data_IF_733230750677
#
_entry.id   IF_733230750677
#
_cell.length_a   1.000
_cell.length_b   1.000
_cell.length_c   1.000
_cell.angle_alpha   90.00
_cell.angle_beta   90.00
_cell.angle_gamma   90.00
#
_symmetry.space_group_name_H-M   'P 1'
#
loop_
_entity.id
_entity.type
_entity.pdbx_description
1 polymer ?
#
# COMPACT_ATOMS: atom_id res chain seq x y z
N UNK A 1 58.41 3.31 1.79
CA UNK A 1 57.84 3.05 0.30
C UNK A 1 56.89 3.55 -0.16
N UNK A 2 57.26 5.17 -0.96
CA UNK A 2 56.16 5.79 -1.36
C UNK A 2 55.98 5.78 -2.46
N UNK A 3 54.55 5.60 -2.85
CA UNK A 3 54.09 5.06 -4.00
C UNK A 3 53.16 6.70 -4.92
N UNK A 4 53.31 6.77 -5.66
CA UNK A 4 53.24 8.35 -5.87
C UNK A 4 52.20 8.14 -7.19
N UNK A 5 50.77 8.23 -7.19
CA UNK A 5 49.57 8.29 -7.89
C UNK A 5 49.72 9.37 -8.97
N UNK A 6 49.95 8.93 -10.19
CA UNK A 6 49.82 9.93 -11.19
C UNK A 6 48.37 10.12 -11.53
N UNK A 7 48.03 11.75 -11.46
CA UNK A 7 47.20 12.56 -12.28
C UNK A 7 46.54 12.25 -13.56
N UNK A 8 45.09 11.76 -13.88
CA UNK A 8 44.65 12.02 -14.41
C UNK A 8 43.65 13.30 -14.91
N UNK A 9 44.07 14.60 -15.22
CA UNK A 9 43.18 15.59 -15.94
C UNK A 9 42.21 14.93 -16.93
N UNK A 10 40.78 15.18 -16.54
CA UNK A 10 39.80 15.03 -18.14
C UNK A 10 39.44 16.27 -18.28
N UNK A 11 39.82 16.86 -19.73
CA UNK A 11 39.43 17.53 -20.42
C UNK A 11 37.98 18.17 -20.11
N UNK A 12 37.95 19.16 -19.98
CA UNK A 12 36.40 19.87 -20.44
C UNK A 12 35.96 19.62 -22.01
N UNK A 13 34.83 19.26 -22.22
CA UNK A 13 34.08 19.39 -23.58
C UNK A 13 33.84 20.81 -24.16
N UNK A 14 33.74 20.66 -25.12
CA UNK A 14 33.88 22.27 -26.02
C UNK A 14 32.62 22.34 -26.43
N UNK A 15 32.46 23.81 -26.24
CA UNK A 15 30.72 24.20 -27.12
C UNK A 15 30.08 23.83 -28.36
N UNK A 16 29.74 23.63 -28.64
CA UNK A 16 29.33 22.86 -30.33
C UNK A 16 27.82 22.67 -30.33
N UNK A 17 27.58 23.74 -31.35
CA UNK A 17 26.28 23.38 -32.63
C UNK A 17 25.36 22.90 -31.42
N UNK A 18 24.23 24.41 -31.27
CA UNK A 18 22.57 24.39 -31.27
C UNK A 18 22.07 24.38 -32.90
N UNK A 19 22.28 22.79 -33.87
CA UNK A 19 21.85 23.02 -34.67
C UNK A 19 19.73 22.73 -34.29
N UNK A 20 19.28 23.89 -34.89
CA UNK A 20 17.64 23.51 -35.13
C UNK A 20 16.80 22.56 -35.52
N UNK A 21 16.63 21.63 -34.87
CA UNK A 21 15.22 21.27 -35.50
C UNK A 21 14.02 21.08 -35.69
N UNK A 22 13.52 21.83 -37.10
CA UNK A 22 12.14 22.18 -37.56
C UNK A 22 11.26 20.79 -36.86
N UNK A 23 9.97 20.91 -36.22
CA UNK A 23 9.33 19.86 -36.57
C UNK A 23 8.25 19.77 -37.70
N UNK A 24 8.51 18.85 -38.25
CA UNK A 24 7.87 18.73 -39.60
C UNK A 24 6.16 17.75 -38.93
N UNK A 25 5.52 18.23 -39.03
CA UNK A 25 3.96 17.98 -38.72
C UNK A 25 3.44 17.22 -39.57
N UNK A 26 3.40 15.88 -39.66
CA UNK A 26 2.23 15.19 -40.32
C UNK A 26 1.34 14.68 -39.93
N UNK A 27 0.06 15.11 -40.50
CA UNK A 27 -1.11 14.74 -39.60
C UNK A 27 -1.38 13.58 -39.89
N UNK A 28 -2.03 12.69 -40.22
CA UNK A 28 -2.57 11.48 -40.57
C UNK A 28 -3.97 11.23 -40.26
N UNK A 29 -4.79 11.19 -41.45
CA UNK A 29 -6.63 11.57 -41.33
C UNK A 29 -6.99 10.65 -40.59
N UNK A 30 -7.87 10.42 -40.04
CA UNK A 30 -8.89 9.57 -38.91
C UNK A 30 -10.20 9.06 -40.39
N UNK A 31 -10.02 7.65 -40.14
CA UNK A 31 -11.05 6.78 -41.02
C UNK A 31 -12.54 6.89 -40.09
N UNK A 32 -13.75 7.20 -40.77
CA UNK A 32 -14.88 7.26 -40.92
C UNK A 32 -15.33 6.37 -40.06
N UNK A 33 -16.49 6.98 -38.63
CA UNK A 33 -17.23 6.06 -38.26
C UNK A 33 -18.53 5.12 -39.14
N UNK A 34 -18.82 3.88 -39.18
CA UNK A 34 -19.94 3.31 -39.80
C UNK A 34 -20.92 3.20 -38.35
N UNK A 35 -22.31 3.08 -38.88
CA UNK A 35 -23.45 2.85 -38.09
C UNK A 35 -23.83 1.67 -38.32
N UNK A 36 -24.12 1.20 -36.72
CA UNK A 36 -24.97 -0.32 -36.67
C UNK A 36 -26.26 -0.07 -35.74
N UNK A 37 -27.21 0.34 -36.83
CA UNK A 37 -28.58 -0.11 -36.19
C UNK A 37 -28.93 -1.02 -35.75
N UNK A 38 -30.32 -1.47 -34.79
CA UNK A 38 -31.39 -2.24 -34.84
C UNK A 38 -30.73 -3.84 -33.87
N UNK A 39 -31.38 -4.15 -32.72
CA UNK A 39 -32.85 -4.98 -32.70
C UNK A 39 -32.91 -4.93 -31.46
N UNK A 40 -34.22 -4.63 -30.69
CA UNK A 40 -35.38 -5.00 -31.02
C UNK A 40 -35.15 -5.94 -29.63
N UNK A 41 -36.28 -5.75 -28.70
CA UNK A 41 -37.80 -6.18 -28.10
C UNK A 41 -36.93 -7.69 -27.18
N UNK A 42 -37.22 -7.28 -26.02
CA UNK A 42 -37.96 -8.86 -25.08
C UNK A 42 -38.68 -8.56 -24.05
N UNK A 43 -39.44 -9.74 -24.17
CA UNK A 43 -40.93 -8.68 -23.46
C UNK A 43 -40.70 -9.43 -22.01
N UNK A 44 -41.82 -8.87 -21.56
CA UNK A 44 -41.89 -8.23 -19.93
C UNK A 44 -42.29 -10.18 -19.64
N UNK A 45 -42.14 -10.31 -18.40
CA UNK A 45 -42.13 -11.59 -17.76
C UNK A 45 -42.40 -11.02 -16.11
N UNK A 46 -43.87 -11.36 -15.91
CA UNK A 46 -45.13 -11.45 -14.93
C UNK A 46 -44.67 -12.74 -14.30
N UNK A 47 -44.91 -12.47 -12.97
CA UNK A 47 -44.80 -14.06 -12.06
C UNK A 47 -44.25 -14.10 -11.35
N UNK A 48 -43.81 -14.11 -10.15
CA UNK A 48 -43.40 -14.69 -9.13
C UNK A 48 -43.33 -13.59 -7.77
N UNK A 49 -44.89 -13.92 -7.18
CA UNK A 49 -45.17 -13.63 -5.87
C UNK A 49 -44.79 -15.34 -4.97
N UNK A 50 -43.08 -14.46 -4.80
CA UNK A 50 -42.70 -15.70 -3.93
C UNK A 50 -42.26 -14.59 -2.58
N UNK A 51 -42.54 -14.49 -1.42
CA UNK A 51 -42.69 -14.33 -0.45
C UNK A 51 -40.87 -14.77 0.37
N UNK A 52 -40.45 -14.10 -0.30
CA UNK A 52 -38.94 -14.40 0.40
C UNK A 52 -38.89 -13.55 1.62
N UNK A 53 -39.15 -14.12 2.79
CA UNK A 53 -38.66 -13.41 3.58
C UNK A 53 -37.44 -13.24 3.67
N UNK A 54 -37.33 -11.13 3.47
CA UNK A 54 -35.72 -10.48 3.48
C UNK A 54 -35.47 -10.81 5.02
N UNK A 55 -35.34 -12.15 4.90
CA UNK A 55 -34.47 -11.89 6.47
C UNK A 55 -33.36 -11.44 6.72
N UNK A 56 -33.13 -9.98 7.32
CA UNK A 56 -32.34 -9.36 7.99
C UNK A 56 -30.63 -9.42 7.41
N UNK A 57 -30.59 -9.00 6.39
CA UNK A 57 -28.93 -9.07 6.18
C UNK A 57 -28.61 -7.39 6.69
N UNK A 58 -29.00 -7.48 7.93
CA UNK A 58 -28.32 -6.40 8.55
C UNK A 58 -27.95 -6.83 10.08
N UNK A 59 -26.82 -8.05 10.47
CA UNK A 59 -26.62 -7.84 10.98
C UNK A 59 -25.50 -6.80 11.33
N UNK A 60 -25.51 -5.75 11.47
CA UNK A 60 -24.70 -4.89 11.88
C UNK A 60 -24.44 -5.24 13.08
N UNK A 61 -22.84 -5.72 12.87
CA UNK A 61 -22.25 -6.54 14.06
C UNK A 61 -21.77 -5.38 15.14
N UNK A 62 -22.42 -5.79 16.13
CA UNK A 62 -22.53 -5.23 17.47
C UNK A 62 -21.30 -5.71 18.16
N UNK A 63 -20.68 -4.84 17.22
CA UNK A 63 -19.41 -4.24 18.76
C UNK A 63 -19.69 -3.88 19.90
N UNK A 64 -21.02 -3.44 20.11
CA UNK A 64 -21.18 -3.14 21.71
C UNK A 64 -21.23 -4.25 22.58
N UNK A 65 -21.15 -5.27 22.08
CA UNK A 65 -21.21 -6.45 22.80
C UNK A 65 -19.38 -7.13 23.68
N UNK A 66 -18.65 -5.35 23.38
CA UNK A 66 -17.06 -5.95 23.65
C UNK A 66 -16.93 -5.58 25.11
N UNK A 67 -18.00 -5.03 25.94
CA UNK A 67 -17.93 -4.40 27.42
C UNK A 67 -17.37 -5.42 28.22
N UNK A 68 -16.90 -6.83 28.37
CA UNK A 68 -16.77 -7.82 29.43
C UNK A 68 -15.62 -8.65 29.27
N UNK A 69 -14.63 -8.19 28.79
CA UNK A 69 -13.60 -9.20 28.85
C UNK A 69 -12.45 -9.08 29.86
N UNK A 70 -12.50 -9.85 30.63
CA UNK A 70 -11.99 -9.70 31.45
C UNK A 70 -10.00 -9.69 31.48
N UNK A 71 -9.42 -9.68 30.20
CA UNK A 71 -8.23 -9.64 29.76
C UNK A 71 -7.22 -8.24 30.31
N UNK A 72 -6.18 -8.21 30.07
CA UNK A 72 -5.33 -6.88 30.09
C UNK A 72 -5.81 -6.47 29.13
N UNK A 73 -5.84 -4.98 29.59
CA UNK A 73 -6.25 -3.75 28.81
C UNK A 73 -4.83 -3.25 27.88
N UNK A 74 -5.06 -3.85 27.03
CA UNK A 74 -3.77 -3.60 25.54
C UNK A 74 -4.08 -2.39 25.04
N UNK A 75 -5.58 -1.40 25.17
CA UNK A 75 -6.02 -0.52 24.50
C UNK A 75 -6.15 0.49 25.56
N UNK A 76 -5.82 0.95 26.30
CA UNK A 76 -5.37 2.55 27.25
C UNK A 76 -5.69 3.26 26.26
N UNK A 77 -6.42 4.24 26.35
CA UNK A 77 -6.82 5.53 25.66
C UNK A 77 -5.98 6.29 25.38
N UNK A 78 -4.99 6.29 26.06
CA UNK A 78 -3.40 7.13 25.87
C UNK A 78 -2.46 6.46 24.91
N UNK A 79 -2.32 4.88 24.80
CA UNK A 79 -1.28 4.27 23.62
C UNK A 79 -2.19 4.82 22.45
N UNK A 80 -3.69 4.47 22.39
CA UNK A 80 -4.27 5.00 21.20
C UNK A 80 -4.42 6.21 21.06
N UNK A 81 -4.30 7.23 21.33
CA UNK A 81 -4.03 8.79 21.21
C UNK A 81 -2.45 8.68 20.51
N UNK A 82 -1.51 8.34 21.40
CA UNK A 82 -0.19 8.08 21.07
C UNK A 82 -0.04 7.45 19.44
N UNK A 83 -0.73 6.38 19.18
CA UNK A 83 -0.37 5.55 17.56
C UNK A 83 -1.49 6.64 16.71
N UNK A 84 -2.76 7.35 17.17
CA UNK A 84 -3.54 8.04 16.31
C UNK A 84 -2.24 9.62 16.15
N UNK A 85 -1.62 10.11 17.07
CA UNK A 85 -0.60 11.01 17.01
C UNK A 85 0.77 10.41 15.80
N UNK A 86 1.07 9.15 16.32
CA UNK A 86 2.17 8.82 15.21
C UNK A 86 1.69 8.65 14.06
N UNK A 87 0.42 7.78 14.15
CA UNK A 87 0.34 8.09 12.06
C UNK A 87 -0.24 8.98 11.66
N UNK A 88 -1.02 9.74 12.52
CA UNK A 88 -1.07 11.39 11.71
C UNK A 88 0.01 12.21 11.16
N UNK A 89 1.53 12.23 12.08
CA UNK A 89 2.48 12.72 11.30
C UNK A 89 3.30 11.87 10.25
N UNK A 90 2.95 10.86 10.78
CA UNK A 90 3.17 9.77 9.05
C UNK A 90 2.51 10.23 7.98
N UNK A 91 1.42 10.34 8.31
CA UNK A 91 0.42 10.76 6.90
C UNK A 91 0.50 11.96 6.23
N UNK A 92 1.01 13.04 6.75
CA UNK A 92 1.19 14.22 6.37
C UNK A 92 2.57 14.02 5.49
N UNK A 93 3.21 13.46 6.29
CA UNK A 93 4.74 13.26 5.82
C UNK A 93 4.77 12.22 4.55
N UNK A 94 4.05 11.49 4.85
CA UNK A 94 3.72 11.15 3.14
C UNK A 94 2.67 11.18 2.33
N UNK A 95 1.78 12.27 2.35
CA UNK A 95 0.93 13.17 1.42
C UNK A 95 2.05 14.28 1.63
N UNK A 96 3.18 14.70 1.56
CA UNK A 96 3.88 15.78 0.87
C UNK A 96 4.97 15.27 0.35
N UNK A 97 5.13 13.70 0.27
CA UNK A 97 5.47 13.05 -0.56
C UNK A 97 5.56 12.83 -1.55
N UNK A 98 3.96 12.40 -1.71
CA UNK A 98 3.17 12.24 -2.57
C UNK A 98 3.21 13.36 -3.75
N UNK A 99 2.75 14.76 -3.10
CA UNK A 99 2.58 15.84 -3.83
C UNK A 99 3.54 15.88 -4.86
N UNK A 100 5.08 15.68 -4.36
CA UNK A 100 6.15 15.88 -4.69
C UNK A 100 7.05 14.87 -5.63
N UNK A 101 6.11 13.86 -6.04
CA UNK A 101 6.65 12.68 -6.82
C UNK A 101 5.66 12.54 -7.76
N UNK A 102 6.43 11.76 -8.76
CA UNK A 102 6.00 11.44 -10.14
C UNK A 102 6.12 10.00 -10.29
N UNK A 103 5.34 9.30 -11.40
CA UNK A 103 5.48 7.94 -11.58
C UNK A 103 5.31 6.93 -10.53
N UNK A 104 6.41 5.56 -10.45
CA UNK A 104 6.27 4.23 -9.34
C UNK A 104 5.89 4.96 -8.46
N UNK A 105 7.04 5.41 -7.73
CA UNK A 105 7.55 6.30 -6.31
C UNK A 105 5.41 6.88 -6.02
N UNK A 106 4.57 7.77 -6.48
CA UNK A 106 3.68 8.28 -6.45
C UNK A 106 2.72 7.26 -6.36
N UNK A 107 2.00 6.27 -6.93
CA UNK A 107 1.40 5.13 -6.31
C UNK A 107 1.92 4.59 -5.25
N UNK A 108 3.04 4.37 -4.88
CA UNK A 108 3.79 3.22 -3.70
C UNK A 108 3.45 3.79 -2.56
N UNK A 109 3.54 5.04 -2.35
CA UNK A 109 3.48 6.53 -1.42
C UNK A 109 1.57 6.02 -1.45
N UNK A 110 1.03 6.31 -2.53
CA UNK A 110 -0.74 6.30 -1.94
C UNK A 110 -1.01 5.24 -1.79
N UNK A 111 -0.39 3.67 -1.68
CA UNK A 111 -0.96 2.59 -1.22
C UNK A 111 -0.67 2.64 0.71
N UNK A 112 0.46 3.25 0.71
CA UNK A 112 1.05 3.85 2.13
C UNK A 112 0.22 4.62 2.77
N UNK A 113 -0.43 6.00 2.51
CA UNK A 113 -1.24 6.33 2.41
C UNK A 113 -2.71 6.10 2.76
N UNK A 114 -3.06 5.16 1.88
CA UNK A 114 -4.46 3.96 2.20
C UNK A 114 -4.28 3.24 3.42
N UNK A 115 -2.90 2.85 3.77
CA UNK A 115 -2.80 1.62 4.37
C UNK A 115 -2.84 2.89 5.94
N UNK A 116 -2.53 3.96 6.11
CA UNK A 116 -2.14 4.64 7.53
C UNK A 116 -3.65 5.34 7.47
N UNK A 117 -4.52 5.80 6.98
CA UNK A 117 -5.85 6.03 6.55
C UNK A 117 -6.61 5.18 7.68
N UNK A 118 -6.59 3.58 7.01
CA UNK A 118 -7.05 2.65 7.44
C UNK A 118 -6.96 2.42 9.10
N UNK A 119 -5.47 2.68 9.41
CA UNK A 119 -4.88 2.27 10.51
C UNK A 119 -5.56 3.08 11.83
N UNK A 120 -5.04 4.38 10.97
CA UNK A 120 -6.04 5.54 12.27
C UNK A 120 -7.39 5.45 12.07
N UNK A 121 -8.56 5.18 11.00
CA UNK A 121 -9.59 5.13 11.15
C UNK A 121 -9.85 3.74 12.01
N UNK A 122 -9.12 2.63 12.40
CA UNK A 122 -9.08 1.45 12.94
C UNK A 122 -9.13 1.88 14.55
N UNK A 123 -7.73 2.47 14.83
CA UNK A 123 -7.68 3.16 16.12
C UNK A 123 -8.86 3.73 16.78
N UNK A 124 -8.87 4.63 16.19
CA UNK A 124 -10.21 5.68 16.36
C UNK A 124 -11.62 5.28 16.57
N UNK A 125 -12.11 4.09 15.71
CA UNK A 125 -13.09 3.07 15.98
C UNK A 125 -13.17 2.95 17.04
N UNK A 126 -11.54 2.16 17.83
CA UNK A 126 -11.85 1.34 19.04
C UNK A 126 -11.84 2.30 20.13
N UNK A 127 -11.23 3.77 20.19
CA UNK A 127 -11.09 4.57 21.03
C UNK A 127 -12.62 5.79 21.53
N UNK A 128 -12.83 5.90 20.07
CA UNK A 128 -14.08 6.87 19.92
C UNK A 128 -15.10 6.36 19.70
N UNK A 129 -15.44 5.13 18.89
CA UNK A 129 -16.65 3.99 18.65
C UNK A 129 -16.96 4.81 17.58
N UNK A 130 -15.85 5.45 16.23
CA UNK A 130 -16.11 5.73 15.17
C UNK A 130 -16.57 4.60 14.33
N UNK A 131 -18.56 4.84 13.66
CA UNK A 131 -18.21 3.72 12.89
C UNK A 131 -19.05 4.35 11.65
N UNK A 132 -18.61 5.30 11.06
CA UNK A 132 -19.47 5.67 9.60
C UNK A 132 -19.01 5.11 8.17
N UNK A 133 -17.76 4.35 8.49
CA UNK A 133 -17.70 3.57 7.40
C UNK A 133 -17.75 1.66 7.81
N UNK A 134 -18.39 0.97 7.14
CA UNK A 134 -18.18 -0.17 7.30
C UNK A 134 -16.88 -1.05 6.80
N UNK A 135 -16.69 -2.29 7.97
CA UNK A 135 -15.88 -3.30 7.67
C UNK A 135 -15.88 -3.33 6.10
N UNK A 136 -16.61 -4.42 6.05
CA UNK A 136 -16.51 -4.88 4.27
C UNK A 136 -16.19 -3.52 3.25
N UNK A 137 -16.62 -2.08 3.20
CA UNK A 137 -15.93 -1.37 2.23
C UNK A 137 -14.84 -1.20 2.58
N UNK A 138 -14.13 -1.17 3.75
CA UNK A 138 -12.58 -1.52 4.09
C UNK A 138 -11.99 -2.87 3.29
N UNK A 139 -12.71 -3.71 3.71
CA UNK A 139 -12.17 -5.08 3.03
C UNK A 139 -11.90 -4.74 0.92
N UNK A 140 -13.18 -4.39 0.81
CA UNK A 140 -13.43 -4.03 -0.74
C UNK A 140 -11.99 -3.02 -1.37
N UNK A 141 -11.99 -2.18 -0.54
CA UNK A 141 -11.01 -0.90 -0.60
C UNK A 141 -9.19 -1.99 -0.40
N UNK A 142 -9.01 -2.36 0.18
CA UNK A 142 -8.04 -2.95 0.31
C UNK A 142 -7.60 -4.38 -0.63
N UNK A 143 -8.59 -5.36 -0.68
CA UNK A 143 -8.91 -6.00 -1.85
C UNK A 143 -8.62 -5.48 -3.11
N UNK A 144 -9.28 -5.00 -3.78
CA UNK A 144 -9.22 -3.59 -4.78
C UNK A 144 -7.50 -3.31 -5.25
N UNK A 145 -7.10 -2.58 -4.06
CA UNK A 145 -5.73 -1.77 -4.08
C UNK A 145 -4.52 -2.95 -4.04
N UNK A 146 -5.01 -4.37 -3.51
CA UNK A 146 -3.98 -5.27 -3.44
C UNK A 146 -3.93 -5.98 -4.74
N UNK A 147 -5.06 -6.16 -5.60
CA UNK A 147 -5.26 -6.54 -6.76
C UNK A 147 -4.54 -5.86 -7.33
N UNK A 148 -4.34 -4.42 -7.80
CA UNK A 148 -4.08 -3.65 -8.71
C UNK A 148 -2.44 -4.15 -8.86
N UNK A 149 -1.85 -3.67 -7.11
CA UNK A 149 -0.60 -4.51 -7.18
C UNK A 149 0.10 -5.36 -7.41
N UNK A 150 -1.17 -6.58 -7.19
CA UNK A 150 -0.70 -8.05 -8.11
C UNK A 150 -0.85 -8.20 -9.63
N UNK A 151 -1.64 -7.74 -10.37
CA UNK A 151 -1.78 -6.95 -11.79
C UNK A 151 -0.72 -6.13 -11.81
N UNK A 152 -0.30 -5.08 -11.51
CA UNK A 152 0.80 -4.49 -11.78
C UNK A 152 2.29 -5.57 -11.79
N UNK A 153 2.44 -6.23 -10.84
CA UNK A 153 3.47 -6.80 -10.63
C UNK A 153 3.50 -7.82 -11.72
N UNK A 154 2.79 -8.69 -12.19
CA UNK A 154 3.04 -9.59 -12.73
C UNK A 154 2.72 -8.84 -14.09
N UNK A 155 2.10 -7.87 -15.06
CA UNK A 155 2.62 -7.25 -16.07
C UNK A 155 3.94 -7.27 -16.28
N UNK A 156 4.85 -6.57 -15.30
CA UNK A 156 6.46 -6.01 -15.27
C UNK A 156 6.76 -6.92 -15.25
N UNK A 157 6.43 -8.66 -14.51
CA UNK A 157 7.23 -9.83 -14.88
C UNK A 157 7.10 -10.16 -16.01
N UNK A 158 6.00 -10.03 -16.40
CA UNK A 158 5.83 -10.57 -18.44
C UNK A 158 6.61 -10.03 -19.66
N UNK A 159 6.49 -8.54 -18.90
CA UNK A 159 7.53 -7.05 -19.36
C UNK A 159 8.60 -7.70 -19.54
N UNK A 160 9.18 -8.38 -18.43
CA UNK A 160 10.78 -8.46 -18.23
C UNK A 160 11.61 -7.30 -17.48
N UNK A 161 10.90 -6.23 -16.68
CA UNK A 161 10.89 -5.22 -16.12
C UNK A 161 11.11 -5.34 -15.07
N UNK A 162 12.22 -5.48 -14.11
CA UNK A 162 12.36 -5.90 -13.01
C UNK A 162 11.58 -4.84 -12.15
N UNK A 163 11.16 -4.74 -10.51
CA UNK A 163 10.75 -4.13 -9.66
C UNK A 163 11.08 -3.95 -8.48
N UNK A 164 11.58 -3.18 -7.74
CA UNK A 164 11.60 -2.86 -5.79
C UNK A 164 10.80 -4.14 -5.55
N UNK A 165 11.56 -4.96 -4.86
CA UNK A 165 10.92 -6.21 -3.86
C UNK A 165 10.48 -5.19 -2.89
N UNK A 166 10.45 -3.66 -2.30
CA UNK A 166 9.94 -2.89 -1.53
C UNK A 166 8.22 -2.80 -1.83
N UNK A 167 7.67 -3.23 -3.05
CA UNK A 167 6.55 -3.70 -3.75
C UNK A 167 5.54 -5.47 -2.93
N UNK A 168 6.73 -5.57 -2.85
CA UNK A 168 6.37 -7.27 -2.36
C UNK A 168 5.83 -6.74 -0.27
N UNK A 169 6.94 -6.28 0.20
CA UNK A 169 6.77 -5.40 1.39
C UNK A 169 5.15 -4.86 1.19
N UNK A 170 4.83 -3.98 0.16
CA UNK A 170 3.25 -3.06 0.70
C UNK A 170 2.27 -4.17 -0.26
N UNK A 171 2.55 -4.87 -0.67
CA UNK A 171 1.46 -6.11 -0.93
C UNK A 171 1.27 -7.04 0.75
N UNK A 172 1.93 -7.25 1.22
CA UNK A 172 1.97 -8.09 2.30
C UNK A 172 1.20 -7.15 3.31
N UNK A 173 1.75 -6.22 3.22
CA UNK A 173 1.05 -4.80 4.31
C UNK A 173 -0.39 -4.80 3.72
N UNK A 174 -0.64 -4.86 2.54
CA UNK A 174 -2.16 -4.22 2.51
C UNK A 174 -3.22 -5.59 2.52
N UNK A 175 -2.40 -7.06 1.97
CA UNK A 175 -2.62 -8.36 2.19
C UNK A 175 -3.76 -8.02 3.76
N UNK A 176 -2.08 -8.60 4.61
CA UNK A 176 -2.47 -7.53 6.48
C UNK A 176 -3.69 -6.94 6.35
N UNK A 177 -3.77 -5.51 6.02
CA UNK A 177 -4.85 -4.81 6.21
C UNK A 177 -6.22 -5.67 5.82
N UNK A 178 -6.25 -6.07 4.42
CA UNK A 178 -7.45 -7.04 4.78
C UNK A 178 -7.83 -8.35 6.01
N UNK A 179 -6.64 -9.04 5.99
CA UNK A 179 -7.30 -9.62 7.11
C UNK A 179 -7.47 -8.86 8.55
N UNK A 180 -7.40 -8.04 8.90
CA UNK A 180 -7.02 -7.01 10.40
C UNK A 180 -9.13 -6.39 9.62
N UNK A 181 -9.29 -6.67 8.57
CA UNK A 181 -10.67 -5.92 8.57
C UNK A 181 -12.28 -7.09 8.26
N UNK A 182 -11.57 -8.20 7.95
CA UNK A 182 -12.57 -9.53 8.36
C UNK A 182 -12.74 -9.63 10.34
N UNK A 183 -14.32 -10.03 10.16
CA UNK A 183 -14.49 -10.59 11.47
C UNK A 183 -14.04 -11.39 11.99
N UNK A 184 -14.54 -11.51 13.18
CA UNK A 184 -13.38 -11.40 14.86
C UNK A 184 -13.52 -13.43 14.13
N UNK A 185 -14.37 -13.81 13.77
CA UNK A 185 -15.36 -15.29 13.50
C UNK A 185 -13.77 -15.91 12.67
N UNK A 186 -13.10 -15.34 11.53
CA UNK A 186 -12.11 -15.49 10.91
C UNK A 186 -10.77 -15.40 11.31
N UNK A 187 -10.42 -14.90 11.89
CA UNK A 187 -9.08 -14.71 12.56
C UNK A 187 -8.77 -16.16 13.34
N UNK A 188 -7.41 -16.29 12.83
CA UNK A 188 -6.45 -17.51 13.31
C UNK A 188 -5.53 -17.20 14.21
N UNK A 189 -5.71 -17.99 15.42
CA UNK A 189 -4.31 -17.21 16.58
C UNK A 189 -3.01 -17.22 16.07
N UNK A 190 -2.58 -18.61 15.75
CA UNK A 190 -1.35 -18.55 14.86
C UNK A 190 -0.76 -17.90 13.92
N UNK A 191 -1.67 -17.40 13.14
CA UNK A 191 -1.43 -16.60 11.72
C UNK A 191 -1.18 -15.17 12.02
N UNK A 192 -2.48 -14.90 13.62
CA UNK A 192 -2.58 -13.22 13.56
C UNK A 192 -1.01 -13.26 14.33
N UNK A 193 -0.04 -13.88 15.41
CA UNK A 193 1.08 -14.02 16.32
C UNK A 193 1.64 -13.96 14.85
N UNK A 194 2.16 -14.54 13.88
CA UNK A 194 2.91 -14.73 12.71
C UNK A 194 2.79 -13.53 12.26
N UNK A 195 1.87 -12.87 11.95
CA UNK A 195 1.74 -11.58 11.12
C UNK A 195 2.40 -10.49 12.39
N UNK A 196 2.19 -10.38 13.47
CA UNK A 196 2.57 -9.84 14.55
C UNK A 196 4.35 -9.75 14.64
N UNK A 197 4.59 -11.03 14.82
CA UNK A 197 6.14 -11.05 15.06
C UNK A 197 6.85 -10.55 13.54
N UNK A 198 6.55 -11.03 12.63
CA UNK A 198 6.77 -10.22 11.03
C UNK A 198 7.17 -9.08 10.68
N UNK A 199 5.98 -8.09 11.53
CA UNK A 199 5.76 -7.16 11.38
C UNK A 199 6.63 -6.36 12.40
N UNK A 200 6.64 -6.44 13.67
CA UNK A 200 7.86 -6.29 14.58
C UNK A 200 9.00 -6.42 13.93
N UNK A 201 9.59 -7.33 13.30
CA UNK A 201 10.71 -7.71 11.98
C UNK A 201 10.98 -6.87 11.32
N UNK A 202 10.12 -6.06 10.68
CA UNK A 202 9.68 -5.36 9.48
C UNK A 202 10.53 -3.63 10.34
N UNK A 203 9.31 -3.71 11.11
CA UNK A 203 9.84 -2.37 12.04
C UNK A 203 10.72 -2.62 12.52
N UNK A 204 11.69 -3.24 12.83
CA UNK A 204 13.12 -3.16 13.42
C UNK A 204 14.34 -3.49 12.39
N UNK A 205 13.80 -3.68 11.35
CA UNK A 205 14.67 -3.85 10.32
C UNK A 205 14.56 -2.57 9.55
N UNK A 206 13.73 -1.75 9.28
CA UNK A 206 13.09 -0.20 9.15
C UNK A 206 14.56 0.54 9.85
N UNK A 207 14.06 0.72 11.34
CA UNK A 207 15.03 1.50 12.18
C UNK A 207 16.42 0.98 11.79
N UNK A 208 16.77 0.16 11.95
CA UNK A 208 18.64 0.00 11.67
C UNK A 208 18.72 -0.19 10.17
N UNK A 209 17.90 0.25 9.29
CA UNK A 209 18.18 0.22 7.36
C UNK A 209 18.41 -0.19 7.12
N UNK A 210 18.09 -1.71 7.54
CA UNK A 210 18.76 -3.15 6.48
C UNK A 210 18.04 -3.76 5.07
N UNK A 211 16.33 -2.75 5.20
CA UNK A 211 15.80 -3.09 4.08
C UNK A 211 15.59 -1.53 3.00
N UNK A 212 17.04 -0.82 3.58
CA UNK A 212 16.22 0.14 2.26
C UNK A 212 17.32 0.27 0.77
N UNK A 213 16.55 -0.10 0.00
CA UNK A 213 16.76 0.33 -1.34
C UNK A 213 18.22 1.35 -2.22
N UNK A 214 18.54 1.73 -1.24
CA UNK A 214 19.70 3.18 -1.60
C UNK A 214 20.84 2.90 -1.68
N UNK A 215 21.35 1.48 -0.98
CA UNK A 215 22.67 0.64 -1.36
C UNK A 215 23.12 0.70 -2.65
N UNK A 216 24.53 1.14 -3.30
CA UNK A 216 24.50 0.51 -4.81
C UNK A 216 25.14 -0.57 -4.77
N UNK A 217 24.51 -1.16 -6.22
CA UNK A 217 24.76 -2.72 -6.54
C UNK A 217 24.10 -3.71 -5.67
N UNK A 218 23.26 -3.12 -4.45
CA UNK A 218 22.39 -3.92 -3.61
C UNK A 218 20.75 -3.77 -3.85
N UNK A 219 20.98 -3.28 -4.81
CA UNK A 219 19.08 -3.16 -5.43
C UNK A 219 18.37 -4.55 -5.39
N UNK A 220 17.60 -4.44 -4.37
CA UNK A 220 16.78 -5.87 -4.04
C UNK A 220 15.92 -5.68 -5.29
N UNK A 221 16.54 -5.79 -6.17
CA UNK A 221 15.54 -5.59 -7.88
C UNK A 221 15.48 -7.30 -7.64
N UNK A 222 13.69 -6.97 -7.82
CA UNK A 222 12.88 -8.52 -8.29
C UNK A 222 12.15 -9.09 -9.71
N UNK A 223 12.34 -9.83 -9.87
CA UNK A 223 12.20 -10.05 -11.90
C UNK A 223 12.95 -10.34 -12.50
N UNK A 224 12.40 -11.00 -13.72
CA UNK A 224 13.66 -10.98 -14.85
C UNK A 224 13.96 -10.04 -15.44
N UNK A 225 14.99 -9.56 -16.11
CA UNK A 225 15.50 -8.47 -16.96
C UNK A 225 17.06 -7.80 -16.20
N UNK A 226 17.51 -6.82 -16.72
CA UNK A 226 18.43 -5.57 -16.56
C UNK A 226 18.72 -4.91 -15.18
N UNK A 227 19.03 -5.12 -14.02
CA UNK A 227 18.94 -4.83 -12.98
C UNK A 227 19.56 -2.59 -12.68
N UNK A 228 19.68 -2.51 -14.12
CA UNK A 228 20.18 -1.08 -14.21
C UNK A 228 19.15 -0.35 -14.14
N UNK A 229 17.88 -0.88 -14.13
CA UNK A 229 16.57 0.10 -14.91
C UNK A 229 15.72 -0.31 -13.63
N UNK A 230 16.11 -0.61 -12.17
CA UNK A 230 15.24 -0.73 -11.19
C UNK A 230 15.55 1.12 -10.09
N UNK A 231 14.34 1.94 -10.40
CA UNK A 231 14.23 2.67 -9.72
C UNK A 231 14.56 2.48 -8.35
N UNK A 232 15.09 3.44 -8.01
CA UNK A 232 14.72 2.76 -6.21
C UNK A 232 14.02 3.90 -5.62
N UNK A 233 13.29 3.20 -4.64
CA UNK A 233 11.98 4.06 -4.09
C UNK A 233 12.21 4.71 -2.87
N UNK A 234 13.40 4.32 -2.40
CA UNK A 234 13.55 4.90 -0.84
C UNK A 234 14.41 5.90 -1.24
N UNK A 235 14.89 6.98 0.04
CA UNK A 235 15.76 7.87 0.20
C UNK A 235 16.28 7.60 1.44
N UNK A 236 17.44 7.87 0.85
CA UNK A 236 18.58 7.10 2.57
C UNK A 236 18.30 8.56 4.04
N UNK A 237 16.84 8.04 3.99
CA UNK A 237 16.44 9.38 5.27
C UNK A 237 16.06 8.42 6.26
N UNK A 238 16.36 8.84 7.43
CA UNK A 238 16.39 8.54 9.10
C UNK A 238 15.23 8.88 8.86
N UNK A 239 14.12 9.76 8.70
CA UNK A 239 12.93 9.98 8.44
C UNK A 239 12.27 9.04 7.97
N UNK A 240 12.67 8.68 6.95
CA UNK A 240 11.63 7.31 5.56
C UNK A 240 11.57 6.32 6.54
N UNK A 241 12.84 5.71 6.97
CA UNK A 241 13.07 4.80 7.85
C UNK A 241 11.79 4.60 8.79
N UNK A 242 11.77 5.70 9.74
CA UNK A 242 11.32 5.82 11.15
C UNK A 242 9.81 5.90 10.73
N UNK A 243 9.35 6.40 9.97
CA UNK A 243 7.79 6.60 9.20
C UNK A 243 7.58 5.36 9.05
N UNK A 244 8.34 4.13 7.80
CA UNK A 244 8.02 2.49 8.14
C UNK A 244 7.97 2.16 8.94
N UNK A 245 8.67 2.37 9.84
CA UNK A 245 9.15 1.27 10.99
C UNK A 245 7.71 1.75 12.28
N UNK A 246 7.35 3.16 12.15
CA UNK A 246 6.23 3.02 12.70
C UNK A 246 4.83 3.16 12.17
N UNK A 247 4.68 2.39 10.88
CA UNK A 247 3.66 1.95 10.42
C UNK A 247 3.46 0.52 10.39
N UNK A 248 4.44 -0.10 10.67
CA UNK A 248 4.78 -1.90 10.67
C UNK A 248 4.50 -2.04 12.23
N UNK A 249 5.30 -1.30 13.06
CA UNK A 249 4.82 -1.19 14.36
C UNK A 249 3.85 -1.47 15.17
N UNK A 250 2.88 -0.49 14.36
CA UNK A 250 1.25 0.05 14.68
C UNK A 250 0.10 -0.97 14.08
N UNK A 251 0.74 -2.02 13.35
CA UNK A 251 0.47 -3.57 12.59
C UNK A 251 0.62 -4.17 13.55
N UNK A 252 1.94 -5.02 13.81
CA UNK A 252 2.38 -5.48 14.78
C UNK A 252 1.10 -5.47 15.93
N UNK A 253 1.04 -4.17 16.78
CA UNK A 253 0.49 -3.78 17.70
C UNK A 253 -0.62 -4.70 17.76
N UNK A 254 -1.49 -3.92 16.30
CA UNK A 254 -3.23 -4.22 15.92
C UNK A 254 -3.14 -5.30 16.27
N UNK A 255 -2.47 -6.64 15.92
CA UNK A 255 -2.57 -7.87 15.76
C UNK A 255 -2.69 -8.51 16.89
N UNK A 256 -1.08 -8.12 17.89
CA UNK A 256 -1.25 -8.36 18.76
C UNK A 256 -2.51 -7.89 20.02
N UNK A 257 -3.37 -7.04 20.04
CA UNK A 257 -4.32 -6.54 20.37
C UNK A 257 -5.41 -7.19 19.79
N UNK A 258 -5.48 -7.15 18.94
CA UNK A 258 -6.67 -8.43 18.67
C UNK A 258 -7.10 -9.60 19.08
N UNK A 259 -5.85 -10.00 19.07
CA UNK A 259 -6.25 -11.86 19.93
C UNK A 259 -6.28 -11.49 21.18
N UNK A 260 -5.77 -10.75 21.90
CA UNK A 260 -6.23 -10.38 23.12
C UNK A 260 -7.65 -10.01 23.41
N UNK A 261 -8.46 -9.65 22.58
CA UNK A 261 -9.62 -9.03 22.59
C UNK A 261 -10.74 -10.06 22.58
N UNK A 262 -10.36 -11.52 22.14
CA UNK A 262 -10.83 -12.55 21.48
C UNK A 262 -11.07 -13.84 23.00
#
# INVERSE_FOLDING_TARGET
>A
MIATHDGHTHGAPAPGDMTAMTPSATMSPMPSESPMAGMSDAAPMDGMSGSMDMGSAGDSMDMGSMMSMSGPDLFPSWVMYLWIAALAAVLIFHCLHWVRMAGQHRWFHGAHILMIVGMIYMYAMMEFKLEWVSGPIWVWIYSLTTAAIVIWMIVRFVHKTPFSYLWIFALLQQAAMIYMWLPMSSWIPWFSYALAAYFALEAISWLVGYIGDTKPGRGFAFGPGDRVNVVALGHPRFVDNLSMAVMAASMSYMFVGMQLMV
#
